data_IF_761031141915
#
_entry.id   IF_761031141915
#
_cell.length_a   1.000
_cell.length_b   1.000
_cell.length_c   1.000
_cell.angle_alpha   90.00
_cell.angle_beta   90.00
_cell.angle_gamma   90.00
#
_symmetry.space_group_name_H-M   'P 1'
#
loop_
_entity.id
_entity.type
_entity.pdbx_description
1 polymer ?
#
# COMPACT_ATOMS: atom_id res chain seq x y z
N UNK A 1 6.17 -35.03 -4.45
CA UNK A 1 8.16 -34.60 -4.63
C UNK A 1 8.14 -33.33 -3.57
N UNK A 2 9.33 -33.92 -2.44
CA UNK A 2 9.27 -32.62 -1.53
C UNK A 2 10.40 -32.15 -1.85
N UNK A 3 10.04 -30.64 -2.35
CA UNK A 3 10.75 -29.72 -2.89
C UNK A 3 10.98 -28.77 -1.62
N UNK A 4 12.38 -28.08 -1.84
CA UNK A 4 12.55 -27.24 -1.02
C UNK A 4 12.44 -25.91 -1.48
N UNK A 5 12.24 -25.07 -0.45
CA UNK A 5 12.27 -23.36 -1.03
C UNK A 5 13.58 -23.04 -1.43
N UNK A 6 14.10 -22.20 -2.09
CA UNK A 6 15.11 -21.41 -2.07
C UNK A 6 15.77 -20.79 -0.23
N UNK A 7 14.66 -20.03 -0.32
CA UNK A 7 13.91 -19.59 1.49
C UNK A 7 14.87 -20.27 2.63
N UNK A 8 15.08 -21.47 2.70
CA UNK A 8 14.81 -22.25 3.72
C UNK A 8 16.88 -23.12 3.44
N UNK A 9 17.01 -22.92 1.58
CA UNK A 9 18.18 -23.39 1.52
C UNK A 9 19.43 -22.30 2.33
N UNK A 10 18.52 -20.74 2.32
CA UNK A 10 19.51 -19.37 2.54
C UNK A 10 18.96 -19.06 4.09
N UNK A 11 18.00 -19.91 4.45
CA UNK A 11 18.16 -19.60 6.33
C UNK A 11 18.55 -20.62 6.94
N UNK A 12 18.81 -22.06 6.44
CA UNK A 12 18.71 -23.00 7.06
C UNK A 12 20.14 -23.66 6.38
N UNK A 13 21.08 -23.49 5.73
CA UNK A 13 22.00 -23.85 5.22
C UNK A 13 22.78 -24.68 5.64
N UNK A 14 23.09 -24.65 6.89
CA UNK A 14 23.97 -26.09 7.45
C UNK A 14 23.47 -27.19 7.61
N UNK A 15 21.63 -27.13 7.71
CA UNK A 15 20.69 -28.45 7.56
C UNK A 15 20.86 -29.10 6.29
N UNK A 16 21.20 -28.39 5.35
CA UNK A 16 21.06 -28.50 3.78
C UNK A 16 22.33 -28.84 2.93
N UNK A 17 23.53 -28.19 3.49
CA UNK A 17 25.25 -28.53 3.02
C UNK A 17 25.25 -29.91 2.67
N UNK A 18 25.81 -30.70 1.88
CA UNK A 18 26.32 -31.71 1.32
C UNK A 18 25.02 -33.27 1.27
N UNK A 19 23.74 -32.19 1.45
CA UNK A 19 22.24 -33.28 1.16
C UNK A 19 22.28 -33.15 -0.31
N UNK A 20 21.50 -33.95 -0.97
CA UNK A 20 20.89 -34.05 -2.03
C UNK A 20 19.72 -32.73 -1.64
N UNK A 21 19.07 -32.12 -2.35
CA UNK A 21 18.56 -31.49 -2.30
C UNK A 21 17.67 -30.90 -4.27
N UNK A 22 16.14 -30.89 -3.64
CA UNK A 22 15.33 -30.53 -5.19
C UNK A 22 14.35 -29.32 -4.49
N UNK A 23 14.57 -28.20 -5.86
CA UNK A 23 14.64 -27.33 -5.98
C UNK A 23 13.74 -27.05 -7.48
N UNK A 24 12.29 -26.39 -7.26
CA UNK A 24 11.53 -26.02 -8.68
C UNK A 24 11.29 -24.49 -8.55
N UNK A 25 11.95 -24.05 -9.76
CA UNK A 25 11.94 -22.78 -10.38
C UNK A 25 12.29 -21.95 -11.60
N UNK A 26 12.32 -20.81 -12.11
CA UNK A 26 12.75 -20.67 -12.97
C UNK A 26 14.10 -19.49 -13.27
N UNK A 27 14.36 -19.71 -14.41
CA UNK A 27 16.18 -19.73 -14.80
C UNK A 27 15.71 -17.95 -15.54
N UNK A 28 16.66 -16.93 -14.41
CA UNK A 28 17.14 -15.65 -14.02
C UNK A 28 18.23 -15.69 -15.80
N UNK A 29 19.18 -16.10 -15.28
CA UNK A 29 20.87 -16.55 -15.92
C UNK A 29 20.90 -17.84 -16.80
N UNK A 30 21.60 -18.10 -17.35
CA UNK A 30 21.85 -19.10 -17.93
C UNK A 30 23.55 -19.00 -19.00
N UNK A 31 24.86 -19.24 -18.45
CA UNK A 31 25.88 -19.23 -18.83
C UNK A 31 26.40 -20.63 -19.41
N UNK A 32 26.88 -20.74 -20.34
CA UNK A 32 27.47 -22.17 -21.24
C UNK A 32 28.81 -22.36 -20.88
N UNK A 33 29.80 -23.30 -20.33
CA UNK A 33 30.54 -23.38 -21.17
C UNK A 33 30.89 -24.99 -22.15
N UNK A 34 31.90 -25.33 -22.50
CA UNK A 34 32.25 -26.74 -23.68
C UNK A 34 31.61 -28.07 -22.59
N UNK A 35 31.90 -28.29 -21.66
CA UNK A 35 31.28 -29.42 -20.77
C UNK A 35 30.69 -29.35 -19.31
N UNK A 36 29.89 -27.96 -18.93
CA UNK A 36 29.93 -27.54 -18.29
C UNK A 36 29.07 -25.83 -18.20
N UNK A 37 27.82 -25.65 -17.27
CA UNK A 37 27.17 -24.25 -16.97
C UNK A 37 27.00 -24.01 -15.85
N UNK A 38 26.79 -22.76 -16.16
CA UNK A 38 26.16 -22.17 -14.82
C UNK A 38 24.24 -21.70 -15.03
N UNK A 39 23.49 -22.04 -14.23
CA UNK A 39 21.99 -21.64 -14.01
C UNK A 39 21.79 -20.92 -12.64
N UNK A 40 21.31 -19.90 -12.98
CA UNK A 40 20.68 -18.99 -11.65
C UNK A 40 19.75 -19.03 -11.81
N UNK A 41 18.77 -19.59 -10.88
CA UNK A 41 17.15 -20.33 -10.33
C UNK A 41 16.49 -19.22 -9.44
N UNK A 42 15.66 -18.54 -9.65
CA UNK A 42 14.65 -18.30 -8.94
C UNK A 42 13.35 -18.68 -8.41
N UNK A 43 12.97 -19.17 -7.49
CA UNK A 43 11.65 -20.00 -7.12
C UNK A 43 10.35 -19.13 -6.43
N UNK A 44 10.89 -17.97 -6.52
CA UNK A 44 9.81 -16.61 -5.79
C UNK A 44 9.91 -16.71 -4.13
N UNK A 45 10.33 -17.77 -3.44
CA UNK A 45 10.29 -17.58 -2.41
C UNK A 45 11.40 -16.96 -1.45
N UNK A 46 12.30 -16.41 -1.58
CA UNK A 46 13.54 -15.88 -1.35
C UNK A 46 14.03 -14.71 -2.66
N UNK A 47 14.95 -13.43 -1.96
CA UNK A 47 14.81 -12.35 -3.17
C UNK A 47 16.06 -12.96 -3.74
N UNK A 48 17.08 -13.53 -3.06
CA UNK A 48 18.40 -14.12 -3.33
C UNK A 48 18.35 -15.42 -4.59
N UNK A 49 18.46 -14.81 -5.56
CA UNK A 49 18.36 -16.69 -6.18
C UNK A 49 19.60 -17.60 -6.19
N UNK A 50 19.40 -18.65 -6.04
CA UNK A 50 20.58 -19.65 -6.12
C UNK A 50 20.84 -20.53 -7.83
N UNK A 51 22.40 -20.16 -8.00
CA UNK A 51 22.97 -21.07 -8.89
C UNK A 51 23.35 -22.43 -8.57
N UNK A 52 22.95 -22.77 -9.84
CA UNK A 52 22.92 -24.52 -10.32
C UNK A 52 24.22 -24.39 -11.28
N UNK A 53 24.64 -25.56 -10.48
CA UNK A 53 26.15 -25.94 -11.89
C UNK A 53 25.85 -27.41 -12.55
N UNK A 54 25.86 -27.06 -13.91
CA UNK A 54 25.37 -28.57 -14.63
C UNK A 54 26.29 -29.26 -15.11
N UNK A 55 26.42 -29.94 -16.02
CA UNK A 55 27.66 -30.85 -16.63
C UNK A 55 26.80 -31.80 -17.71
N UNK A 56 28.16 -32.03 -18.64
CA UNK A 56 28.35 -32.88 -19.37
C UNK A 56 27.94 -34.60 -18.64
N UNK A 57 27.39 -34.67 -18.07
CA UNK A 57 26.93 -35.97 -17.23
C UNK A 57 25.37 -36.14 -16.98
N UNK A 58 24.89 -34.76 -17.19
CA UNK A 58 23.48 -34.95 -17.23
C UNK A 58 23.18 -35.63 -18.58
N UNK A 59 21.97 -36.30 -19.34
CA UNK A 59 21.24 -37.24 -19.94
C UNK A 59 20.79 -36.37 -21.00
N UNK A 60 20.27 -35.01 -19.99
CA UNK A 60 19.65 -34.19 -21.12
C UNK A 60 20.56 -32.57 -21.34
N UNK A 61 21.78 -32.88 -21.59
CA UNK A 61 23.31 -31.75 -20.98
C UNK A 61 22.50 -30.66 -22.39
N UNK A 62 22.27 -31.43 -23.45
CA UNK A 62 22.23 -30.29 -25.23
C UNK A 62 20.47 -29.81 -25.13
N UNK A 63 19.76 -30.47 -24.18
CA UNK A 63 18.34 -29.44 -23.86
C UNK A 63 18.68 -28.63 -23.24
N UNK A 64 19.40 -28.65 -21.53
CA UNK A 64 19.68 -28.12 -20.75
C UNK A 64 20.40 -26.51 -21.36
N UNK A 65 21.35 -26.68 -22.37
CA UNK A 65 22.14 -25.89 -22.27
C UNK A 65 21.57 -24.64 -23.59
N UNK A 66 20.41 -24.93 -24.30
CA UNK A 66 19.83 -24.32 -24.92
C UNK A 66 18.27 -23.69 -24.13
N UNK A 67 17.97 -23.61 -23.06
CA UNK A 67 17.28 -23.22 -22.32
C UNK A 67 17.54 -21.35 -22.47
N UNK A 68 16.17 -20.93 -22.86
CA UNK A 68 16.31 -19.56 -22.33
C UNK A 68 15.56 -19.02 -21.03
N UNK A 69 16.24 -17.86 -20.60
CA UNK A 69 15.71 -16.73 -19.29
C UNK A 69 14.25 -16.88 -19.62
N UNK A 70 13.43 -17.33 -18.31
CA UNK A 70 12.19 -17.62 -18.05
C UNK A 70 11.15 -18.99 -18.45
N UNK A 71 12.60 -19.70 -18.64
CA UNK A 71 12.46 -21.11 -18.68
C UNK A 71 12.18 -21.70 -17.01
N UNK A 72 10.92 -22.57 -16.79
CA UNK A 72 10.80 -23.43 -15.82
C UNK A 72 11.36 -24.84 -15.56
N UNK A 73 12.38 -25.04 -14.51
CA UNK A 73 13.04 -26.32 -14.39
C UNK A 73 12.81 -26.49 -12.68
N UNK A 74 13.27 -27.79 -12.66
CA UNK A 74 13.11 -28.77 -11.27
C UNK A 74 14.64 -29.79 -11.57
N UNK A 75 15.55 -29.05 -10.48
CA UNK A 75 16.61 -29.59 -10.26
C UNK A 75 16.76 -30.18 -9.20
N UNK A 76 17.45 -31.31 -9.01
CA UNK A 76 17.76 -32.28 -8.27
C UNK A 76 19.35 -32.37 -8.13
N UNK A 77 20.23 -32.23 -6.72
CA UNK A 77 21.51 -31.86 -6.74
C UNK A 77 21.93 -31.67 -5.62
N UNK A 78 23.40 -32.07 -5.21
CA UNK A 78 24.26 -31.93 -4.04
C UNK A 78 24.09 -30.54 -4.00
N UNK A 79 23.54 -29.87 -2.37
CA UNK A 79 24.23 -28.52 -2.31
C UNK A 79 25.45 -28.53 -1.72
N UNK A 80 26.67 -27.67 -2.70
CA UNK A 80 27.62 -27.32 -2.12
C UNK A 80 28.02 -25.82 -1.32
N UNK A 81 28.65 -25.92 -0.29
CA UNK A 81 29.38 -24.30 0.49
C UNK A 81 30.37 -23.92 -0.62
N UNK A 82 30.01 -22.67 -0.85
CA UNK A 82 31.18 -22.31 -1.54
C UNK A 82 31.83 -20.71 -0.83
N UNK A 83 33.15 -21.27 0.04
CA UNK A 83 33.55 -20.76 1.32
C UNK A 83 34.02 -19.15 0.38
N UNK A 84 33.84 -18.07 0.24
CA UNK A 84 34.96 -17.08 -0.26
C UNK A 84 34.35 -16.41 -1.60
N UNK A 85 33.23 -16.94 -2.14
CA UNK A 85 32.44 -16.77 -3.48
C UNK A 85 31.67 -15.72 -2.91
N UNK A 86 30.90 -14.64 -3.86
CA UNK A 86 29.62 -13.88 -3.75
C UNK A 86 28.18 -15.04 -3.14
N UNK A 87 28.24 -16.12 -3.33
CA UNK A 87 26.91 -16.67 -2.80
C UNK A 87 27.73 -17.57 -1.93
N UNK A 88 27.03 -18.01 -1.23
CA UNK A 88 27.64 -18.84 -0.07
C UNK A 88 27.33 -20.57 -0.23
N UNK A 89 26.60 -20.49 -1.41
CA UNK A 89 26.60 -22.25 -1.68
C UNK A 89 26.12 -22.29 -3.06
N UNK A 90 26.12 -23.35 -3.70
CA UNK A 90 25.60 -23.70 -5.15
C UNK A 90 24.84 -25.22 -5.42
N UNK A 91 24.15 -25.34 -6.32
CA UNK A 91 23.50 -26.40 -6.21
C UNK A 91 24.64 -27.50 -7.31
N UNK A 92 24.62 -28.51 -7.32
CA UNK A 92 25.60 -29.31 -8.13
C UNK A 92 24.61 -30.16 -9.17
N UNK A 93 24.10 -30.36 -10.07
CA UNK A 93 22.80 -30.60 -10.58
C UNK A 93 23.25 -31.94 -10.60
N UNK A 94 22.26 -33.58 -10.38
CA UNK A 94 22.24 -34.52 -10.93
C UNK A 94 21.35 -35.00 -11.96
N UNK A 95 20.11 -33.67 -11.80
CA UNK A 95 18.91 -34.31 -12.90
C UNK A 95 18.34 -32.54 -12.68
N UNK A 96 18.36 -31.89 -14.23
CA UNK A 96 17.58 -31.34 -14.40
C UNK A 96 16.16 -32.14 -15.25
N UNK A 97 15.30 -31.10 -14.73
CA UNK A 97 13.83 -31.86 -15.56
C UNK A 97 13.13 -30.40 -15.86
N UNK A 98 13.08 -29.88 -17.28
CA UNK A 98 12.52 -29.23 -17.76
C UNK A 98 10.99 -29.11 -17.86
N UNK A 99 10.39 -28.39 -17.35
CA UNK A 99 9.12 -27.94 -17.12
C UNK A 99 8.31 -27.62 -17.76
N UNK A 100 8.77 -26.55 -18.58
CA UNK A 100 8.47 -25.34 -19.44
C UNK A 100 9.92 -24.49 -20.18
N UNK A 101 9.93 -24.54 -21.63
CA UNK A 101 10.44 -23.94 -22.11
C UNK A 101 10.35 -22.32 -22.30
N UNK A 102 10.99 -21.54 -22.63
CA UNK A 102 11.06 -19.93 -22.44
C UNK A 102 11.19 -19.44 -24.17
N UNK A 103 10.48 -19.11 -24.74
CA UNK A 103 11.35 -18.77 -26.36
C UNK A 103 11.56 -17.41 -26.38
N UNK A 104 12.48 -17.44 -27.73
CA UNK A 104 13.52 -16.19 -27.95
C UNK A 104 12.88 -14.83 -27.44
N UNK A 105 11.49 -14.33 -27.64
CA UNK A 105 11.00 -13.72 -27.66
C UNK A 105 10.75 -13.14 -26.27
N UNK A 106 10.98 -13.76 -25.51
CA UNK A 106 10.77 -13.24 -24.22
C UNK A 106 11.17 -12.20 -23.45
N UNK A 107 10.34 -10.96 -22.76
CA UNK A 107 10.49 -9.87 -23.50
C UNK A 107 11.60 -9.66 -22.05
N UNK A 108 11.45 -10.29 -20.95
CA UNK A 108 12.28 -9.85 -19.79
C UNK A 108 13.92 -10.35 -19.90
N UNK A 109 14.92 -10.16 -21.35
CA UNK A 109 15.76 -10.48 -21.32
C UNK A 109 16.54 -9.48 -20.52
N UNK A 110 17.90 -10.28 -20.76
CA UNK A 110 18.99 -9.54 -19.92
C UNK A 110 19.41 -7.93 -19.77
N UNK A 111 18.65 -6.93 -19.66
CA UNK A 111 19.14 -5.60 -20.23
C UNK A 111 18.21 -4.96 -19.37
N UNK A 112 18.73 -3.69 -19.10
CA UNK A 112 17.90 -3.15 -18.60
C UNK A 112 16.47 -2.36 -18.96
N UNK A 113 15.28 -2.78 -18.16
CA UNK A 113 13.81 -2.22 -18.48
C UNK A 113 13.40 -1.01 -17.68
N UNK A 114 12.84 -0.38 -18.31
CA UNK A 114 11.77 1.34 -17.66
C UNK A 114 11.20 0.47 -17.02
N UNK A 115 10.50 1.51 -16.09
CA UNK A 115 9.50 1.36 -15.41
C UNK A 115 7.82 1.32 -16.28
N UNK A 116 8.23 2.21 -16.97
CA UNK A 116 7.14 2.76 -17.74
C UNK A 116 6.55 1.07 -18.66
N UNK A 117 8.11 0.58 -18.86
CA UNK A 117 7.76 -0.60 -20.48
C UNK A 117 7.37 -1.68 -19.79
N UNK A 118 8.02 -1.68 -18.46
CA UNK A 118 6.79 -3.09 -17.39
C UNK A 118 5.99 -2.52 -16.81
N UNK A 119 5.54 -1.32 -17.09
CA UNK A 119 3.85 -1.45 -16.70
C UNK A 119 3.21 -2.28 -17.95
N UNK A 120 3.47 -2.14 -19.16
CA UNK A 120 2.64 -2.77 -20.00
C UNK A 120 2.73 -4.14 -20.10
N UNK A 121 3.26 -4.83 -19.85
CA UNK A 121 3.65 -6.10 -19.56
C UNK A 121 3.78 -6.54 -17.75
N UNK A 122 2.67 -5.69 -17.09
CA UNK A 122 2.59 -6.16 -15.46
C UNK A 122 2.18 -7.30 -14.86
N UNK A 123 1.94 -8.50 -16.14
CA UNK A 123 1.51 -9.63 -16.02
C UNK A 123 3.29 -10.82 -15.75
N UNK A 124 4.24 -9.99 -16.43
CA UNK A 124 5.35 -10.68 -15.99
C UNK A 124 6.40 -9.90 -15.48
N UNK A 125 6.14 -8.40 -14.90
CA UNK A 125 7.26 -7.45 -14.06
C UNK A 125 7.47 -8.15 -12.88
N UNK A 126 6.69 -9.50 -12.30
CA UNK A 126 7.01 -9.80 -11.04
C UNK A 126 7.86 -10.59 -10.79
N UNK A 127 8.87 -11.43 -12.83
CA UNK A 127 9.83 -12.07 -12.77
C UNK A 127 11.38 -10.46 -12.36
N UNK A 128 10.70 -9.92 -12.80
CA UNK A 128 12.02 -9.09 -12.31
C UNK A 128 12.53 -8.24 -10.66
N UNK A 129 13.63 -8.34 -10.52
CA UNK A 129 14.40 -8.23 -9.02
C UNK A 129 13.78 -6.86 -8.30
N UNK A 130 13.33 -5.88 -9.13
CA UNK A 130 12.15 -4.71 -8.53
C UNK A 130 11.15 -5.69 -7.79
N UNK A 131 10.48 -5.76 -9.09
CA UNK A 131 8.55 -5.86 -8.95
C UNK A 131 8.72 -7.28 -7.97
N UNK A 132 9.95 -8.65 -8.08
CA UNK A 132 9.73 -9.50 -6.83
C UNK A 132 9.35 -8.73 -5.56
N UNK A 133 11.30 -7.67 -5.36
CA UNK A 133 11.07 -7.42 -4.00
C UNK A 133 9.55 -6.13 -3.67
N UNK A 134 9.35 -5.14 -4.49
CA UNK A 134 8.36 -4.68 -4.28
C UNK A 134 7.14 -5.46 -3.66
N UNK A 135 6.68 -6.58 -4.48
CA UNK A 135 5.64 -7.06 -4.21
C UNK A 135 5.60 -8.51 -2.89
N UNK A 136 6.90 -8.99 -2.52
CA UNK A 136 7.15 -9.68 -1.15
C UNK A 136 7.31 -7.99 -0.21
N UNK A 137 7.46 -6.83 -0.03
CA UNK A 137 7.31 -6.29 1.04
C UNK A 137 6.08 -6.07 0.36
N UNK A 138 5.14 -5.65 -0.27
CA UNK A 138 4.06 -5.29 -0.06
C UNK A 138 3.04 -6.29 0.89
N UNK A 139 3.50 -7.48 0.42
CA UNK A 139 2.61 -8.66 1.35
C UNK A 139 2.89 -8.91 2.76
N UNK A 140 4.42 -8.70 3.09
CA UNK A 140 4.77 -8.31 3.97
C UNK A 140 4.24 -7.57 5.34
N UNK A 141 4.17 -6.21 4.56
CA UNK A 141 3.58 -4.73 4.84
C UNK A 141 2.05 -5.05 5.16
N UNK A 142 1.20 -5.88 4.64
CA UNK A 142 -0.16 -6.12 4.94
C UNK A 142 -0.48 -6.97 6.03
N UNK A 143 0.49 -8.08 6.40
CA UNK A 143 0.62 -8.95 7.50
C UNK A 143 1.03 -8.23 8.41
N UNK A 144 2.03 -7.42 8.30
CA UNK A 144 2.32 -6.64 9.49
C UNK A 144 0.90 -5.61 10.28
N UNK A 145 0.23 -4.65 9.15
CA UNK A 145 -0.91 -4.01 9.62
C UNK A 145 -1.96 -4.93 10.72
N UNK A 146 -2.09 -6.31 9.75
CA UNK A 146 -3.17 -7.24 10.43
C UNK A 146 -2.73 -8.15 11.48
N UNK A 147 -1.18 -8.10 11.76
CA UNK A 147 -0.52 -8.63 12.78
C UNK A 147 -0.51 -7.36 14.19
N UNK A 148 -0.35 -5.84 13.93
CA UNK A 148 -0.51 -4.93 14.62
C UNK A 148 -1.92 -4.84 15.40
N UNK A 149 -3.08 -4.73 14.73
CA UNK A 149 -4.18 -4.63 15.19
C UNK A 149 -4.55 -5.67 15.99
N UNK A 150 -4.53 -7.06 15.58
CA UNK A 150 -4.88 -8.07 15.92
C UNK A 150 -4.38 -8.31 17.62
N UNK A 151 -2.91 -8.45 17.65
CA UNK A 151 -2.42 -8.16 18.90
C UNK A 151 -2.60 -7.05 20.12
N UNK A 152 -3.28 -6.18 19.46
CA UNK A 152 -3.97 -5.41 20.17
C UNK A 152 -5.70 -5.15 20.29
N UNK A 153 -6.29 -6.59 20.01
CA UNK A 153 -7.65 -7.08 20.50
C UNK A 153 -8.59 -6.16 19.78
N UNK A 154 -7.87 -5.81 18.39
CA UNK A 154 -9.02 -4.73 17.58
C UNK A 154 -9.60 -6.09 16.49
N UNK A 155 -11.15 -5.39 16.26
CA UNK A 155 -11.60 -6.74 15.20
C UNK A 155 -11.96 -6.22 13.73
N UNK A 156 -11.35 -6.70 13.25
CA UNK A 156 -11.50 -6.95 11.51
C UNK A 156 -12.62 -7.04 11.11
N UNK A 157 -13.57 -5.65 10.70
CA UNK A 157 -14.24 -5.29 10.07
C UNK A 157 -14.66 -5.40 8.45
N UNK A 158 -14.94 -6.09 7.90
CA UNK A 158 -15.73 -5.81 5.92
C UNK A 158 -17.00 -5.10 5.66
N UNK A 159 -16.47 -4.11 5.35
CA UNK A 159 -17.69 -3.09 5.00
C UNK A 159 -17.59 -2.84 3.96
N UNK A 160 -19.29 -2.53 3.32
CA UNK A 160 -19.53 -3.10 1.62
C UNK A 160 -18.43 -1.59 0.76
N UNK A 161 -18.12 -2.70 -0.25
CA UNK A 161 -17.71 -1.51 -1.35
C UNK A 161 -18.57 -1.09 -2.38
N UNK A 162 -19.68 -1.46 -2.25
CA UNK A 162 -20.88 -1.34 -3.17
C UNK A 162 -22.39 -0.59 -1.91
N UNK A 163 -21.79 1.04 -2.16
CA UNK A 163 -22.90 1.79 -0.95
C UNK A 163 -23.61 2.82 -2.02
N UNK A 164 -24.69 3.15 -0.97
CA UNK A 164 -25.55 4.41 -0.95
C UNK A 164 -25.37 5.51 -0.76
N UNK A 165 -24.29 5.63 -0.23
CA UNK A 165 -23.54 6.74 0.58
C UNK A 165 -22.19 7.07 0.39
N UNK A 166 -22.07 8.25 0.23
CA UNK A 166 -20.72 9.22 0.15
C UNK A 166 -20.21 9.62 1.34
N UNK A 167 -18.94 8.77 1.37
CA UNK A 167 -18.49 8.61 2.96
C UNK A 167 -17.59 10.19 2.88
N UNK A 168 -17.40 10.97 2.50
CA UNK A 168 -16.64 12.38 1.79
C UNK A 168 -17.47 13.63 2.01
N UNK A 169 -18.57 12.66 1.19
CA UNK A 169 -19.54 14.01 0.63
C UNK A 169 -19.47 14.74 -0.60
N UNK A 170 -18.22 14.36 -1.26
CA UNK A 170 -17.89 15.36 -2.39
C UNK A 170 -17.44 14.39 -3.47
N UNK A 171 -17.29 13.34 -2.91
CA UNK A 171 -15.96 12.44 -3.75
C UNK A 171 -16.60 11.78 -4.90
N UNK A 172 -15.98 12.00 -6.56
CA UNK A 172 -16.42 11.45 -7.79
C UNK A 172 -15.83 9.74 -7.32
N UNK A 173 -17.02 9.76 -7.40
CA UNK A 173 -17.37 7.98 -7.12
C UNK A 173 -17.50 7.21 -8.47
N UNK A 174 -17.37 6.00 -8.95
CA UNK A 174 -17.75 4.93 -9.83
C UNK A 174 -18.97 4.39 -9.64
N UNK A 175 -20.00 4.44 -10.27
CA UNK A 175 -21.61 4.21 -10.36
C UNK A 175 -21.50 2.61 -10.71
N UNK A 176 -22.41 1.66 -9.85
CA UNK A 176 -22.52 0.31 -10.07
C UNK A 176 -23.72 0.23 -10.58
N UNK A 177 -23.97 -0.28 -11.81
CA UNK A 177 -25.17 -0.66 -12.16
C UNK A 177 -25.94 -1.36 -12.98
N UNK A 178 -26.90 -2.29 -13.47
CA UNK A 178 -26.84 -3.15 -14.03
C UNK A 178 -28.01 -3.07 -15.40
N UNK A 179 -28.10 -1.52 -15.43
CA UNK A 179 -29.13 -0.63 -16.39
C UNK A 179 -28.17 -0.87 -17.63
N UNK A 180 -28.88 -1.57 -18.99
CA UNK A 180 -28.76 -1.13 -20.33
C UNK A 180 -27.94 0.45 -20.23
N UNK A 181 -27.35 0.98 -20.38
CA UNK A 181 -26.35 2.28 -21.03
C UNK A 181 -27.19 3.00 -22.21
N UNK A 182 -27.01 1.98 -23.29
CA UNK A 182 -28.18 2.01 -24.40
C UNK A 182 -29.59 2.19 -24.31
N UNK A 183 -30.26 1.77 -23.50
CA UNK A 183 -31.84 1.73 -23.30
C UNK A 183 -32.12 1.83 -21.65
N UNK A 184 -31.83 3.21 -21.17
CA UNK A 184 -32.19 3.45 -19.99
C UNK A 184 -33.17 3.92 -19.49
N UNK A 185 -34.04 3.20 -18.77
CA UNK A 185 -35.29 2.98 -18.15
C UNK A 185 -35.31 4.65 -17.34
N UNK A 186 -36.34 5.64 -17.94
CA UNK A 186 -36.75 7.05 -17.71
C UNK A 186 -38.03 7.25 -16.63
N UNK A 187 -38.00 8.05 -15.73
CA UNK A 187 -39.43 8.62 -15.21
C UNK A 187 -39.68 9.46 -15.96
N UNK A 188 -40.88 10.05 -15.77
CA UNK A 188 -41.45 11.30 -16.46
C UNK A 188 -41.21 12.36 -16.81
N UNK A 189 -39.48 12.39 -15.64
CA UNK A 189 -39.42 14.03 -15.93
C UNK A 189 -38.19 13.61 -16.82
N UNK A 190 -38.17 12.74 -16.69
CA UNK A 190 -36.75 11.94 -17.56
C UNK A 190 -35.52 12.10 -17.01
N UNK A 191 -35.34 12.18 -15.53
CA UNK A 191 -34.47 11.19 -14.85
C UNK A 191 -34.37 9.71 -15.14
N UNK A 192 -33.28 8.79 -14.80
CA UNK A 192 -33.00 7.51 -14.69
C UNK A 192 -33.86 6.93 -13.67
N UNK A 193 -34.61 6.14 -14.24
CA UNK A 193 -35.25 5.19 -13.25
C UNK A 193 -34.55 4.18 -12.65
N UNK A 194 -33.96 4.44 -11.71
CA UNK A 194 -33.50 3.70 -10.79
C UNK A 194 -34.24 1.92 -9.87
N UNK A 195 -35.56 2.34 -9.97
CA UNK A 195 -36.19 1.24 -9.08
C UNK A 195 -35.68 0.26 -9.84
N UNK A 196 -35.59 0.56 -11.30
CA UNK A 196 -35.52 -1.15 -12.59
C UNK A 196 -33.91 -1.55 -12.06
N UNK A 197 -33.07 -0.91 -11.43
CA UNK A 197 -31.62 -1.41 -10.96
C UNK A 197 -31.63 -2.54 -9.94
N UNK A 198 -30.47 -3.27 -9.57
CA UNK A 198 -30.39 -4.20 -8.86
C UNK A 198 -30.36 -4.06 -7.70
N UNK A 199 -30.32 -3.33 -6.89
CA UNK A 199 -30.48 -2.48 -5.69
C UNK A 199 -31.66 -1.45 -5.69
N UNK A 200 -32.65 -1.34 -6.40
CA UNK A 200 -33.36 -0.58 -6.73
C UNK A 200 -33.25 1.45 -6.61
N UNK A 201 -32.37 1.65 -6.43
CA UNK A 201 -31.47 3.16 -5.98
C UNK A 201 -30.28 2.96 -6.76
N UNK A 202 -29.97 4.22 -6.58
CA UNK A 202 -28.47 4.46 -7.05
C UNK A 202 -27.08 4.37 -6.16
N UNK A 203 -26.29 3.69 -6.80
CA UNK A 203 -25.08 2.58 -6.24
C UNK A 203 -23.91 2.75 -6.42
N UNK A 204 -22.88 3.34 -5.68
CA UNK A 204 -21.42 3.24 -6.65
C UNK A 204 -20.33 2.19 -5.43
N UNK A 205 -19.65 2.44 -5.87
CA UNK A 205 -18.17 1.79 -5.38
C UNK A 205 -17.47 2.62 -4.48
N UNK A 206 -16.96 2.26 -2.97
CA UNK A 206 -16.87 3.43 -1.58
C UNK A 206 -15.56 3.99 -2.01
N UNK A 207 -15.53 5.36 -1.76
CA UNK A 207 -14.25 5.59 -1.09
C UNK A 207 -13.66 5.40 0.26
N UNK A 208 -14.54 5.18 0.71
CA UNK A 208 -14.13 4.52 2.55
C UNK A 208 -14.88 4.02 3.23
N UNK A 209 -14.67 3.05 3.82
CA UNK A 209 -15.25 1.98 5.19
C UNK A 209 -15.57 2.59 6.40
N UNK A 210 -14.77 4.09 6.33
CA UNK A 210 -15.11 4.76 7.88
C UNK A 210 -16.42 4.76 8.38
N UNK A 211 -17.57 5.25 7.44
CA UNK A 211 -18.91 5.49 8.37
C UNK A 211 -19.37 4.11 8.80
N UNK A 212 -19.18 3.30 8.09
CA UNK A 212 -19.89 1.55 8.42
C UNK A 212 -18.79 1.12 9.19
N UNK A 213 -17.45 1.44 9.09
CA UNK A 213 -16.35 0.72 10.94
C UNK A 213 -16.93 1.28 11.56
N UNK A 214 -17.46 2.97 12.07
CA UNK A 214 -17.73 3.75 13.26
C UNK A 214 -18.58 3.15 13.84
N UNK A 215 -19.61 2.31 12.75
CA UNK A 215 -21.12 1.22 13.06
C UNK A 215 -20.51 0.37 14.42
N UNK A 216 -19.59 -0.31 13.93
CA UNK A 216 -18.87 -1.42 14.59
C UNK A 216 -18.06 -0.92 15.73
N UNK A 217 -17.53 0.07 15.85
CA UNK A 217 -16.37 0.85 16.84
C UNK A 217 -17.31 1.06 17.94
N UNK A 218 -18.96 1.45 17.61
CA UNK A 218 -19.82 1.78 18.79
C UNK A 218 -20.16 0.51 19.19
N UNK A 219 -19.60 -0.61 18.98
CA UNK A 219 -19.85 -1.87 19.48
C UNK A 219 -18.69 -3.16 20.10
N UNK A 220 -17.81 -2.57 19.28
CA UNK A 220 -16.47 -3.39 19.57
C UNK A 220 -15.43 -2.79 20.36
N UNK A 221 -15.63 -1.21 20.44
CA UNK A 221 -14.49 -0.45 20.92
C UNK A 221 -13.52 -0.54 19.92
N UNK A 222 -13.24 -1.11 19.62
CA UNK A 222 -11.43 -0.52 18.64
C UNK A 222 -12.03 -1.37 17.36
N UNK A 223 -11.54 -1.47 16.36
CA UNK A 223 -12.05 -1.86 14.72
C UNK A 223 -10.96 -1.01 14.04
N UNK A 224 -10.53 -2.07 12.58
CA UNK A 224 -10.24 -1.58 11.78
C UNK A 224 -10.79 -1.94 10.36
N UNK A 225 -10.36 -1.42 9.11
CA UNK A 225 -11.32 -1.93 7.74
C UNK A 225 -9.66 -2.06 7.20
N UNK A 226 -9.61 -2.94 6.18
CA UNK A 226 -8.25 -3.03 5.56
C UNK A 226 -9.05 -3.54 4.25
N UNK A 227 -9.30 -2.89 2.82
CA UNK A 227 -10.05 -2.96 2.32
C UNK A 227 -9.87 -2.05 0.79
N UNK A 228 -10.37 -2.71 -0.47
CA UNK A 228 -10.42 -1.53 -1.55
C UNK A 228 -11.23 -0.31 -1.37
N UNK A 229 -10.70 1.00 -2.15
CA UNK A 229 -11.45 1.90 -1.90
C UNK A 229 -11.73 2.56 -3.29
N UNK A 230 -12.49 3.54 -3.54
CA UNK A 230 -12.11 3.65 -5.19
C UNK A 230 -12.51 5.35 -5.63
N UNK A 231 -12.03 5.68 -6.10
CA UNK A 231 -11.83 7.39 -6.95
C UNK A 231 -11.76 7.65 -8.22
N UNK A 232 -12.94 8.05 -8.61
CA UNK A 232 -13.12 8.33 -10.36
C UNK A 232 -12.82 9.84 -10.33
N UNK A 233 -11.77 10.36 -9.41
CA UNK A 233 -10.65 12.00 -9.70
C UNK A 233 -10.14 11.51 -11.12
N UNK A 234 -10.21 12.44 -12.04
CA UNK A 234 -9.50 12.42 -13.26
C UNK A 234 -7.93 13.05 -13.21
N UNK A 235 -7.22 12.56 -12.12
CA UNK A 235 -6.03 13.05 -11.32
C UNK A 235 -4.95 11.99 -11.91
N UNK A 236 -4.06 12.50 -12.70
CA UNK A 236 -2.76 11.49 -14.14
C UNK A 236 -1.43 12.44 -13.29
N UNK A 237 -1.54 12.03 -11.06
CA UNK A 237 -0.11 11.93 -10.92
C UNK A 237 0.45 11.12 -10.50
N UNK A 238 1.28 10.97 -9.99
CA UNK A 238 2.41 9.23 -9.43
C UNK A 238 1.75 9.09 -8.13
N UNK A 239 0.76 9.53 -7.49
CA UNK A 239 0.37 9.61 -6.11
C UNK A 239 -1.36 9.23 -6.39
N UNK A 240 -1.72 9.03 -7.54
CA UNK A 240 -3.25 8.71 -7.54
C UNK A 240 -3.84 7.08 -8.54
N UNK A 241 -4.15 6.50 -7.89
CA UNK A 241 -5.02 5.88 -8.49
C UNK A 241 -6.28 5.75 -8.25
N UNK A 242 -7.07 4.83 -8.86
CA UNK A 242 -9.12 4.92 -8.87
C UNK A 242 -8.88 3.95 -7.95
N UNK A 243 -8.49 2.81 -8.03
CA UNK A 243 -8.11 1.63 -7.34
C UNK A 243 -7.55 1.31 -6.27
N UNK A 244 -7.91 1.47 -4.90
CA UNK A 244 -6.52 2.13 -4.06
C UNK A 244 -6.81 1.01 -2.35
N UNK A 245 -5.78 0.51 -1.87
CA UNK A 245 -6.82 -0.10 -0.15
C UNK A 245 -6.24 1.02 0.65
N UNK A 246 -7.21 0.92 1.43
CA UNK A 246 -7.19 1.85 3.00
C UNK A 246 -7.36 1.10 4.28
N UNK A 247 -6.33 1.53 5.22
CA UNK A 247 -6.56 0.59 6.21
C UNK A 247 -6.83 1.93 7.51
N UNK A 248 -8.42 1.31 8.08
CA UNK A 248 -9.04 2.85 8.46
C UNK A 248 -9.82 2.01 10.05
N UNK A 249 -8.57 2.42 10.99
CA UNK A 249 -8.97 2.17 12.64
C UNK A 249 -10.05 2.81 12.60
N UNK A 250 -11.00 2.15 13.97
CA UNK A 250 -12.13 3.36 14.63
C UNK A 250 -11.62 3.04 16.47
N UNK A 251 -11.49 3.95 16.88
CA UNK A 251 -11.57 4.02 18.34
C UNK A 251 -12.38 4.71 19.08
N UNK A 252 -13.17 3.64 20.21
CA UNK A 252 -13.98 4.69 20.84
C UNK A 252 -13.65 4.90 22.44
N UNK A 253 -14.51 5.74 22.76
CA UNK A 253 -13.69 6.37 24.32
C UNK A 253 -12.28 7.20 23.82
N UNK A 254 -12.19 7.11 22.81
CA UNK A 254 -10.72 8.28 22.51
C UNK A 254 -10.87 9.45 22.13
N UNK A 255 -9.92 10.40 21.86
CA UNK A 255 -9.47 11.34 21.92
C UNK A 255 -8.59 11.34 20.69
N UNK A 256 -8.17 13.03 20.14
CA UNK A 256 -7.11 13.38 18.97
C UNK A 256 -5.87 12.75 19.50
N UNK A 257 -5.31 12.94 20.40
CA UNK A 257 -4.51 12.55 21.12
C UNK A 257 -4.22 11.07 21.22
N UNK A 258 -5.37 10.08 21.39
CA UNK A 258 -5.33 8.85 21.53
C UNK A 258 -5.10 8.26 19.83
N UNK A 259 -5.99 8.87 18.59
CA UNK A 259 -5.52 8.29 17.47
C UNK A 259 -3.85 8.79 17.05
N UNK A 260 -3.57 9.91 17.20
CA UNK A 260 -1.86 10.30 16.97
C UNK A 260 -1.13 9.02 17.71
N UNK A 261 -1.27 8.94 18.73
CA UNK A 261 -0.60 7.98 19.25
C UNK A 261 -0.55 6.16 18.75
N UNK A 262 -1.92 5.96 18.57
CA UNK A 262 -2.39 4.79 17.86
C UNK A 262 -1.39 4.81 16.34
N UNK A 263 -1.49 6.13 15.51
CA UNK A 263 -1.17 6.12 14.34
C UNK A 263 0.70 6.31 14.13
N UNK A 264 1.51 7.05 15.05
CA UNK A 264 2.68 7.26 15.54
C UNK A 264 3.13 5.43 15.87
N UNK A 265 2.50 4.72 16.69
CA UNK A 265 2.79 3.33 16.82
C UNK A 265 2.80 2.35 15.71
N UNK A 266 1.61 2.68 15.11
CA UNK A 266 1.13 1.21 13.82
C UNK A 266 2.94 2.02 13.20
N UNK A 267 2.78 3.20 12.04
CA UNK A 267 3.56 3.51 11.44
C UNK A 267 5.25 2.96 12.13
N UNK A 268 5.70 3.26 13.43
CA UNK A 268 6.35 2.40 13.83
C UNK A 268 6.31 1.02 13.86
N UNK A 269 5.65 0.49 14.30
CA UNK A 269 5.76 -0.97 14.26
C UNK A 269 6.26 -1.56 12.41
N UNK A 270 5.44 -1.17 12.25
CA UNK A 270 5.55 -1.28 10.26
C UNK A 270 6.96 -1.08 9.89
N UNK A 271 7.50 0.03 10.20
CA UNK A 271 8.93 0.15 9.17
C UNK A 271 9.39 -0.92 10.40
N UNK A 272 9.62 -1.03 11.63
CA UNK A 272 10.41 -2.13 12.39
C UNK A 272 10.34 -3.45 11.60
N UNK A 273 9.01 -3.86 11.44
CA UNK A 273 8.62 -5.23 11.24
C UNK A 273 9.27 -5.33 9.83
N UNK A 274 9.30 -4.58 9.00
CA UNK A 274 9.68 -5.09 7.31
C UNK A 274 10.72 -4.60 7.39
N UNK A 275 11.80 -4.17 7.88
CA UNK A 275 13.19 -3.65 8.63
C UNK A 275 14.15 -4.79 8.79
N UNK A 276 13.35 -5.75 9.92
CA UNK A 276 13.78 -6.75 10.29
C UNK A 276 13.33 -8.25 9.49
N UNK A 277 12.61 -8.29 8.85
CA UNK A 277 11.80 -9.48 8.30
C UNK A 277 11.88 -9.36 6.83
N UNK A 278 12.72 -8.50 6.08
CA UNK A 278 12.71 -8.25 4.49
C UNK A 278 14.35 -7.90 4.44
N UNK A 279 15.38 -7.76 5.23
CA UNK A 279 16.64 -7.02 5.14
C UNK A 279 17.45 -7.13 3.36
N UNK A 280 16.85 -8.26 3.23
CA UNK A 280 17.70 -8.26 1.85
C UNK A 280 16.87 -7.44 0.41
N UNK A 281 15.49 -7.40 0.82
CA UNK A 281 14.77 -6.44 -0.48
C UNK A 281 15.19 -4.84 0.01
N UNK A 282 14.88 -4.90 1.41
CA UNK A 282 15.52 -3.40 1.91
C UNK A 282 16.63 -2.74 1.64
N UNK A 283 17.75 -3.58 1.68
CA UNK A 283 19.13 -3.34 1.37
C UNK A 283 18.82 -3.05 -0.25
N UNK A 284 18.47 -3.71 -0.96
CA UNK A 284 18.03 -3.81 -2.56
C UNK A 284 17.81 -2.28 -3.23
N UNK A 285 16.37 -2.15 -2.28
CA UNK A 285 15.94 -0.90 -2.22
C UNK A 285 17.12 0.64 -2.13
N UNK A 286 17.53 0.83 -0.98
CA UNK A 286 18.27 1.47 -0.74
C UNK A 286 19.92 1.72 -1.60
N UNK A 287 20.25 0.78 -2.18
CA UNK A 287 21.29 0.75 -3.52
C UNK A 287 20.81 0.81 -4.55
N UNK A 288 19.49 0.76 -4.77
CA UNK A 288 18.81 0.81 -6.32
C UNK A 288 17.59 1.28 -6.74
N UNK A 289 17.07 1.56 -5.87
CA UNK A 289 15.83 2.32 -6.06
C UNK A 289 15.80 4.01 -5.09
N UNK A 290 16.73 3.95 -3.89
CA UNK A 290 16.46 5.42 -3.17
C UNK A 290 17.77 5.15 -2.12
N UNK A 291 18.41 5.75 -2.84
CA UNK A 291 20.11 5.78 -1.60
C UNK A 291 19.27 6.73 -0.24
N UNK A 292 19.43 6.20 0.86
CA UNK A 292 19.08 6.92 2.11
C UNK A 292 18.06 6.20 2.72
N UNK A 293 17.39 5.34 1.79
CA UNK A 293 16.10 4.96 2.19
C UNK A 293 16.23 4.11 3.69
N UNK A 294 17.01 3.46 4.02
CA UNK A 294 17.37 2.78 5.29
C UNK A 294 17.62 3.63 6.26
N UNK A 295 18.13 4.63 6.22
CA UNK A 295 18.45 5.74 7.54
C UNK A 295 16.80 6.68 7.30
N UNK A 296 16.75 7.17 6.43
CA UNK A 296 15.39 7.64 6.42
C UNK A 296 14.49 7.04 7.62
N UNK A 297 13.71 5.71 7.08
CA UNK A 297 13.01 4.86 7.97
C UNK A 297 13.67 4.48 9.30
N UNK A 298 15.09 4.32 9.57
CA UNK A 298 15.61 4.27 10.99
C UNK A 298 15.36 5.73 11.74
N UNK A 299 15.76 6.63 11.12
CA UNK A 299 15.59 7.74 11.69
C UNK A 299 13.68 7.90 12.18
N UNK A 300 12.90 7.65 11.07
CA UNK A 300 11.31 8.00 11.53
C UNK A 300 10.64 7.10 12.37
N UNK A 301 11.85 5.74 12.20
CA UNK A 301 11.22 4.55 13.81
C UNK A 301 11.53 5.08 15.06
N UNK A 302 12.76 5.84 15.66
CA UNK A 302 13.53 5.96 16.80
C UNK A 302 13.49 7.11 17.04
N UNK A 303 12.06 8.34 15.93
CA UNK A 303 11.75 9.56 16.40
C UNK A 303 10.95 9.65 17.46
N UNK A 304 10.37 10.95 18.11
CA UNK A 304 9.26 10.95 18.42
C UNK A 304 8.82 11.89 17.47
N UNK A 305 7.35 11.34 17.33
CA UNK A 305 6.77 12.89 16.12
C UNK A 305 6.31 14.07 16.91
N UNK A 306 6.61 14.90 16.32
CA UNK A 306 6.49 16.33 16.44
C UNK A 306 5.11 16.92 16.61
N UNK A 307 4.51 17.40 17.01
CA UNK A 307 3.11 18.13 16.90
C UNK A 307 2.69 19.87 17.05
N UNK A 308 2.19 20.27 15.77
CA UNK A 308 1.90 21.70 15.95
C UNK A 308 0.26 21.86 15.45
N UNK A 309 -0.28 22.73 15.71
CA UNK A 309 -1.40 23.06 15.20
C UNK A 309 -1.18 23.47 13.55
N UNK A 310 -2.44 23.35 12.99
CA UNK A 310 -2.48 24.26 11.18
C UNK A 310 -1.97 25.35 11.72
N UNK A 311 -2.64 25.94 12.25
CA UNK A 311 -2.72 28.03 12.65
C UNK A 311 -0.85 27.76 12.55
N UNK A 312 -0.23 27.30 13.80
CA UNK A 312 1.44 27.37 13.79
C UNK A 312 2.11 27.19 12.53
N UNK A 313 1.54 25.74 12.03
CA UNK A 313 2.34 25.61 10.97
C UNK A 313 2.07 26.22 9.52
N UNK A 314 1.10 27.20 9.71
CA UNK A 314 0.99 28.19 8.47
C UNK A 314 1.45 29.59 8.80
N UNK A 315 1.69 29.64 10.02
CA UNK A 315 2.33 30.91 10.74
C UNK A 315 4.17 30.82 10.66
N UNK A 316 4.57 29.29 11.22
CA UNK A 316 5.88 29.03 10.18
C UNK A 316 6.10 28.97 8.48
N UNK A 317 5.11 28.51 7.97
CA UNK A 317 5.37 28.39 6.65
C UNK A 317 5.32 29.84 5.93
N UNK A 318 4.32 30.82 6.53
CA UNK A 318 4.22 31.96 5.73
C UNK A 318 5.52 33.01 5.93
N UNK A 319 6.37 32.89 6.69
CA UNK A 319 7.56 33.04 6.79
C UNK A 319 8.75 33.03 6.01
N UNK A 320 8.07 31.47 4.78
CA UNK A 320 9.14 31.02 4.29
C UNK A 320 8.59 30.90 2.54
N UNK A 321 7.59 31.68 2.67
CA UNK A 321 6.39 32.13 1.26
C UNK A 321 7.60 32.24 0.02
N UNK A 322 8.40 32.83 0.09
CA UNK A 322 9.38 32.92 -1.31
C UNK A 322 10.00 31.59 -1.86
N UNK A 323 10.22 30.77 -0.80
CA UNK A 323 10.74 28.58 -1.35
C UNK A 323 9.36 27.86 -1.94
N UNK A 324 8.32 28.87 -2.23
CA UNK A 324 7.94 27.87 -2.33
C UNK A 324 6.77 28.23 -3.88
N UNK A 325 6.40 27.27 -4.22
CA UNK A 325 5.66 27.48 -5.98
C UNK A 325 4.25 28.07 -5.71
N UNK A 326 3.38 27.14 -4.37
CA UNK A 326 2.18 27.08 -4.05
C UNK A 326 2.20 27.91 -2.34
N UNK A 327 1.79 29.42 -2.71
CA UNK A 327 1.77 30.09 -1.74
C UNK A 327 0.69 30.16 -0.42
N UNK A 328 1.23 29.67 0.33
CA UNK A 328 0.46 29.46 2.21
C UNK A 328 -0.31 30.58 2.33
N UNK A 329 -1.36 30.56 3.06
CA UNK A 329 -2.32 31.23 3.31
C UNK A 329 -3.39 30.83 4.42
N UNK A 330 -3.74 30.89 5.86
CA UNK A 330 -4.62 30.32 7.25
C UNK A 330 -5.85 30.04 6.19
N UNK A 331 -6.34 28.68 5.85
CA UNK A 331 -7.66 28.13 5.72
C UNK A 331 -7.54 27.69 3.83
N UNK A 332 -5.81 27.73 3.51
CA UNK A 332 -5.49 26.96 2.35
C UNK A 332 -5.08 25.35 2.29
N UNK A 333 -5.57 24.48 1.24
CA UNK A 333 -4.89 23.37 1.57
C UNK A 333 -3.26 23.36 1.56
N UNK A 334 -2.56 22.50 2.65
CA UNK A 334 -1.29 21.96 2.57
C UNK A 334 -0.63 21.47 1.47
N UNK A 335 0.21 22.07 0.75
CA UNK A 335 0.83 21.26 -0.52
C UNK A 335 1.97 20.29 0.18
N UNK A 336 2.26 19.25 -1.19
CA UNK A 336 3.59 18.28 -0.72
C UNK A 336 4.31 19.04 -0.29
N UNK A 337 5.18 20.21 -0.91
CA UNK A 337 6.01 20.67 -0.27
C UNK A 337 6.20 21.83 0.66
N UNK A 338 4.93 21.91 1.41
CA UNK A 338 5.02 22.87 2.36
C UNK A 338 4.94 21.41 3.91
N UNK A 339 4.11 20.51 3.30
CA UNK A 339 4.29 19.03 4.20
C UNK A 339 6.16 18.72 4.44
N UNK A 340 6.80 18.69 3.19
CA UNK A 340 7.78 18.52 3.65
C UNK A 340 8.69 19.50 3.69
N UNK A 341 8.91 20.95 3.85
CA UNK A 341 9.31 21.68 4.63
C UNK A 341 9.09 21.68 6.08
N UNK A 342 7.82 21.30 6.82
CA UNK A 342 7.67 20.97 8.04
C UNK A 342 8.80 19.90 8.88
N UNK A 343 8.25 18.73 7.52
CA UNK A 343 9.13 17.93 8.64
C UNK A 343 10.78 17.57 7.99
N UNK A 344 11.14 18.44 6.90
CA UNK A 344 12.84 18.32 6.46
C UNK A 344 12.94 19.45 6.56
N UNK A 345 12.88 20.59 7.01
CA UNK A 345 13.97 21.78 7.26
C UNK A 345 13.56 22.15 8.52
N UNK A 346 12.36 21.92 9.13
CA UNK A 346 11.75 22.62 10.37
C UNK A 346 11.87 21.93 11.74
N UNK A 347 10.89 20.82 11.39
CA UNK A 347 10.98 19.58 12.79
C UNK A 347 11.71 18.32 12.61
N UNK A 348 12.40 18.34 11.61
CA UNK A 348 13.71 17.19 10.99
C UNK A 348 13.20 16.24 11.52
N UNK A 349 11.74 15.80 11.71
CA UNK A 349 11.32 14.09 11.76
C UNK A 349 9.78 14.37 11.70
N UNK A 350 9.19 13.20 11.90
CA UNK A 350 7.89 13.32 11.41
C UNK A 350 7.21 14.50 12.47
N UNK A 351 5.90 14.14 11.51
CA UNK A 351 5.27 15.43 12.54
C UNK A 351 3.60 15.58 12.51
N UNK A 352 2.74 15.47 13.48
CA UNK A 352 1.17 15.72 13.41
C UNK A 352 0.71 17.49 13.19
N UNK A 353 0.19 17.52 12.39
CA UNK A 353 -0.14 19.02 11.81
C UNK A 353 -1.56 18.58 12.62
N UNK A 354 -2.58 19.05 13.35
CA UNK A 354 -3.94 19.48 14.18
C UNK A 354 -4.67 20.64 14.16
N UNK A 355 -5.94 20.38 13.99
CA UNK A 355 -7.00 21.29 14.50
C UNK A 355 -7.51 22.26 12.68
N UNK A 356 -7.27 22.00 12.00
CA UNK A 356 -7.65 22.55 10.64
C UNK A 356 -9.21 22.97 10.39
N UNK A 357 -8.85 23.75 9.84
CA UNK A 357 -10.00 24.96 9.28
C UNK A 357 -10.98 24.07 8.78
N UNK A 358 -11.87 24.59 8.96
CA UNK A 358 -13.58 23.56 8.90
C UNK A 358 -13.97 23.85 7.31
N UNK A 359 -13.57 24.69 6.50
CA UNK A 359 -13.81 24.41 5.42
C UNK A 359 -13.25 23.76 4.35
N UNK A 360 -12.03 23.47 4.96
CA UNK A 360 -11.07 22.32 3.75
C UNK A 360 -11.30 20.66 4.57
N UNK A 361 -12.23 20.90 5.27
CA UNK A 361 -11.95 19.00 6.42
C UNK A 361 -13.62 18.61 6.39
N UNK A 362 -13.97 17.06 6.18
CA UNK A 362 -14.85 16.31 6.24
C UNK A 362 -16.01 16.62 7.16
N UNK A 363 -17.55 15.99 7.06
CA UNK A 363 -18.38 17.08 8.10
C UNK A 363 -18.20 16.46 9.09
N UNK A 364 -17.88 15.21 9.03
CA UNK A 364 -17.64 13.96 10.17
C UNK A 364 -16.64 14.53 11.32
N UNK A 365 -16.28 15.37 10.98
CA UNK A 365 -15.22 15.57 12.31
C UNK A 365 -15.38 16.97 13.16
N UNK A 366 -14.90 16.38 14.53
CA UNK A 366 -15.20 16.94 15.32
C UNK A 366 -15.20 18.64 15.77
N UNK A 367 -16.18 19.57 15.88
CA UNK A 367 -15.82 20.63 15.89
C UNK A 367 -15.35 21.52 17.18
N UNK A 368 -14.40 22.27 17.17
CA UNK A 368 -13.41 22.66 18.40
C UNK A 368 -14.29 23.42 18.96
N UNK A 369 -13.97 24.66 20.05
CA UNK A 369 -14.47 25.17 20.62
C UNK A 369 -14.27 26.30 20.10
N UNK A 370 -13.27 26.49 19.19
CA UNK A 370 -13.17 28.07 18.72
C UNK A 370 -14.44 28.50 17.34
N UNK A 371 -14.98 27.46 17.15
CA UNK A 371 -16.27 27.45 15.94
C UNK A 371 -15.61 27.75 14.50
N UNK A 372 -14.16 27.42 14.43
CA UNK A 372 -13.52 27.91 13.16
C UNK A 372 -12.81 26.38 12.93
N UNK A 373 -12.30 26.13 13.69
CA UNK A 373 -11.22 24.60 13.07
C UNK A 373 -12.21 22.87 14.02
N UNK A 374 -11.67 22.09 13.09
CA UNK A 374 -12.16 20.60 13.50
C UNK A 374 -10.51 19.85 14.39
N UNK A 375 -10.91 18.85 14.94
CA UNK A 375 -10.17 17.96 15.60
C UNK A 375 -9.88 17.02 14.71
N UNK A 376 -8.79 17.43 13.47
CA UNK A 376 -8.29 16.86 12.49
C UNK A 376 -6.97 16.60 12.58
N UNK A 377 -6.31 15.27 12.11
CA UNK A 377 -5.00 15.32 12.24
C UNK A 377 -4.37 14.88 10.87
N UNK A 378 -3.19 15.30 10.40
CA UNK A 378 -2.48 14.55 9.27
C UNK A 378 -1.41 14.33 9.70
N UNK A 379 -0.47 13.49 9.86
CA UNK A 379 0.50 12.63 9.96
C UNK A 379 1.76 12.82 8.61
N UNK A 380 2.14 13.76 8.85
CA UNK A 380 3.65 13.97 7.68
C UNK A 380 4.97 13.19 8.00
N UNK A 381 5.36 13.02 7.00
CA UNK A 381 6.69 12.01 6.84
C UNK A 381 7.82 12.73 6.28
N UNK A 382 9.07 12.59 6.67
CA UNK A 382 9.93 13.34 5.84
C UNK A 382 10.06 12.26 4.52
N UNK A 383 10.40 12.88 3.09
CA UNK A 383 10.24 12.40 1.27
C UNK A 383 8.77 12.28 0.69
N UNK A 384 7.81 12.22 1.64
CA UNK A 384 6.50 11.98 1.07
C UNK A 384 5.65 13.25 1.47
N UNK A 385 5.38 13.73 2.73
CA UNK A 385 4.42 14.48 3.30
C UNK A 385 3.52 13.45 4.12
N UNK A 386 2.15 13.82 3.87
CA UNK A 386 1.31 13.60 4.34
C UNK A 386 1.09 11.84 4.04
N UNK A 387 1.23 10.82 4.95
CA UNK A 387 1.02 9.59 4.80
C UNK A 387 -0.43 8.89 6.00
N UNK A 388 -0.88 9.80 6.97
CA UNK A 388 -2.03 9.30 7.39
C UNK A 388 -2.99 10.62 7.79
N UNK A 389 -3.81 10.43 7.57
CA UNK A 389 -5.08 11.21 7.77
C UNK A 389 -6.21 11.16 8.79
N UNK A 390 -6.47 11.66 9.84
CA UNK A 390 -7.45 11.45 10.78
C UNK A 390 -8.10 12.74 11.55
N UNK A 391 -9.33 11.85 12.55
CA UNK A 391 -9.76 13.23 13.53
C UNK A 391 -10.61 12.42 14.38
N UNK A 392 -10.48 13.32 15.55
CA UNK A 392 -11.66 12.92 16.00
C UNK A 392 -12.75 13.17 15.75
N UNK A 393 -14.20 12.00 16.29
CA UNK A 393 -15.42 12.37 15.12
C UNK A 393 -16.30 13.05 15.97
N UNK A 394 -17.19 14.20 15.43
CA UNK A 394 -18.33 14.73 15.91
C UNK A 394 -19.23 13.87 16.59
N UNK A 395 -19.37 13.73 17.99
CA UNK A 395 -20.09 12.76 18.91
C UNK A 395 -21.67 13.73 19.38
N UNK A 396 -21.93 14.76 19.14
CA UNK A 396 -22.70 15.74 19.05
C UNK A 396 -23.87 15.57 18.05
N UNK A 397 -24.91 14.92 18.01
CA UNK A 397 -25.99 14.85 17.50
C UNK A 397 -26.17 16.35 16.78
N UNK A 398 -26.61 17.16 17.22
CA UNK A 398 -27.29 19.01 16.71
C UNK A 398 -26.19 19.31 16.03
N UNK A 399 -24.60 19.14 16.15
CA UNK A 399 -23.81 19.63 15.53
C UNK A 399 -23.76 19.05 14.36
N UNK A 400 -23.64 17.64 14.55
CA UNK A 400 -23.21 16.81 13.02
C UNK A 400 -24.21 17.01 12.05
N UNK A 401 -25.50 17.01 12.78
CA UNK A 401 -26.86 17.55 11.92
C UNK A 401 -26.42 19.05 10.81
N UNK A 402 -26.07 20.04 11.74
CA UNK A 402 -25.97 21.15 11.65
C UNK A 402 -24.95 20.92 10.41
N UNK A 403 -24.16 20.49 10.75
CA UNK A 403 -22.87 20.37 9.50
C UNK A 403 -23.31 19.71 8.23
N UNK A 404 -23.84 18.35 8.73
CA UNK A 404 -24.43 17.94 6.98
C UNK A 404 -25.21 19.26 6.60
N UNK A 405 -26.23 19.74 7.02
CA UNK A 405 -26.89 20.78 6.30
C UNK A 405 -26.47 22.16 5.96
N UNK A 406 -25.40 22.70 6.74
CA UNK A 406 -24.17 23.56 6.49
C UNK A 406 -23.40 22.83 5.21
N UNK A 407 -23.25 22.37 4.91
CA UNK A 407 -22.78 21.10 3.35
C UNK A 407 -23.22 21.22 2.39
N UNK A 408 -25.04 21.30 2.72
CA UNK A 408 -25.86 20.77 1.49
C UNK A 408 -25.93 19.43 1.19
N UNK A 409 -25.86 18.46 2.46
CA UNK A 409 -25.77 17.13 2.46
C UNK A 409 -27.27 16.66 2.85
N UNK A 410 -27.99 15.48 2.48
CA UNK A 410 -29.03 14.78 2.73
C UNK A 410 -29.09 14.46 4.09
N UNK A 411 -29.57 14.51 5.05
CA UNK A 411 -30.05 13.74 6.71
C UNK A 411 -30.29 12.27 5.89
N UNK A 412 -31.20 12.03 5.30
CA UNK A 412 -32.20 10.84 5.13
C UNK A 412 -30.95 10.15 4.50
N UNK A 413 -29.48 10.16 3.86
CA UNK A 413 -28.47 9.65 3.03
C UNK A 413 -27.25 8.81 4.47
N UNK A 414 -27.50 9.72 5.42
CA UNK A 414 -26.83 9.12 6.72
C UNK A 414 -27.73 9.15 7.99
N UNK A 415 -28.52 8.83 7.64
CA UNK A 415 -29.90 8.80 9.02
C UNK A 415 -29.11 7.03 9.93
N UNK A 416 -28.36 6.23 9.33
CA UNK A 416 -27.77 5.60 10.45
C UNK A 416 -26.22 6.11 11.07
N UNK A 417 -25.72 6.63 10.41
CA UNK A 417 -24.74 7.39 11.45
C UNK A 417 -25.29 8.79 12.31
N UNK A 418 -26.01 8.98 12.10
CA UNK A 418 -26.89 10.07 13.24
C UNK A 418 -27.35 9.42 14.11
N UNK A 419 -27.88 8.20 13.95
CA UNK A 419 -28.48 6.99 15.25
C UNK A 419 -27.33 6.75 15.73
N UNK A 420 -25.78 6.73 15.73
CA UNK A 420 -25.02 6.59 16.50
C UNK A 420 -24.79 7.78 17.74
N UNK A 421 -25.63 8.68 17.31
CA UNK A 421 -25.21 9.71 17.83
C UNK A 421 -26.23 10.07 19.09
N UNK A 422 -27.42 9.48 18.72
CA UNK A 422 -28.80 9.46 19.17
C UNK A 422 -28.47 7.92 19.99
N UNK A 423 -27.99 7.29 19.85
CA UNK A 423 -28.37 5.93 20.76
C UNK A 423 -27.04 5.21 21.45
N UNK A 424 -26.48 6.32 22.25
CA UNK A 424 -25.01 5.68 23.07
C UNK A 424 -24.04 6.59 22.44
N UNK A 425 -24.23 7.09 22.22
CA UNK A 425 -22.85 7.97 21.51
C UNK A 425 -21.88 8.43 22.60
N UNK A 426 -20.54 7.96 21.89
CA UNK A 426 -19.28 8.28 22.86
C UNK A 426 -18.56 8.56 22.03
N UNK A 427 -17.66 9.62 22.57
CA UNK A 427 -16.01 10.59 21.60
C UNK A 427 -15.15 9.24 21.24
N UNK A 428 -15.18 9.61 20.04
CA UNK A 428 -14.32 8.41 18.99
C UNK A 428 -13.44 9.19 17.80
N UNK A 429 -12.41 8.30 17.61
CA UNK A 429 -11.61 8.90 16.69
C UNK A 429 -10.68 7.89 16.23
N UNK A 430 -10.61 8.11 14.64
CA UNK A 430 -9.88 7.47 13.47
C UNK A 430 -9.13 7.82 12.88
N UNK A 431 -8.20 7.32 11.89
CA UNK A 431 -7.72 8.18 10.40
C UNK A 431 -7.64 6.68 9.72
N UNK A 432 -7.04 7.11 8.29
CA UNK A 432 -6.90 6.55 7.32
C UNK A 432 -5.57 6.81 6.92
N UNK A 433 -4.69 5.27 6.33
CA UNK A 433 -3.75 5.16 6.07
C UNK A 433 -3.73 4.47 4.83
N UNK A 434 -3.36 5.09 3.48
CA UNK A 434 -3.71 4.38 2.65
C UNK A 434 -2.03 3.83 2.33
N UNK A 435 -3.01 2.23 1.70
CA UNK A 435 -1.96 1.49 1.72
C UNK A 435 -0.47 1.62 0.36
N UNK A 436 -0.92 1.75 -0.58
CA UNK A 436 -0.59 1.81 -1.42
C UNK A 436 0.73 3.23 -1.53
N UNK A 437 0.84 4.22 -0.62
CA UNK A 437 1.42 5.17 0.02
C UNK A 437 2.26 4.79 0.88
N UNK A 438 1.79 3.79 1.79
CA UNK A 438 3.00 3.17 3.12
C UNK A 438 3.93 2.39 2.15
N UNK A 439 3.67 2.02 0.81
CA UNK A 439 4.20 0.73 0.22
C UNK A 439 5.15 1.54 -0.77
N UNK A 440 4.87 2.76 -0.80
CA UNK A 440 5.92 3.77 -1.61
C UNK A 440 6.65 4.42 -0.58
N UNK A 441 6.65 4.79 0.43
CA UNK A 441 7.29 4.76 1.26
C UNK A 441 8.28 4.34 1.85
N UNK A 442 8.43 3.01 1.71
CA UNK A 442 8.73 1.76 2.96
C UNK A 442 9.83 1.16 1.56
N UNK A 443 9.55 1.58 0.29
CA UNK A 443 10.28 0.73 -0.82
C UNK A 443 11.05 1.84 -1.60
N UNK A 444 10.88 3.03 -1.42
CA UNK A 444 11.43 4.17 -2.13
C UNK A 444 10.91 4.41 -3.50
N UNK A 445 9.60 3.70 -3.79
CA UNK A 445 8.92 3.70 -5.14
C UNK A 445 8.40 5.20 -5.48
N UNK A 446 8.66 5.93 -6.50
CA UNK A 446 8.00 7.15 -6.68
C UNK A 446 7.16 6.69 -7.12
N UNK A 447 6.48 6.01 -7.85
CA UNK A 447 5.23 5.93 -8.83
C UNK A 447 3.92 5.04 -8.24
N UNK A 448 2.82 5.59 -8.05
CA UNK A 448 1.67 4.52 -7.11
C UNK A 448 1.79 2.98 -8.20
N UNK A 449 1.54 2.96 -9.69
CA UNK A 449 1.37 2.35 -10.49
C UNK A 449 2.68 1.32 -10.28
N UNK A 450 3.68 1.31 -9.66
CA UNK A 450 4.48 0.73 -9.42
C UNK A 450 4.76 -0.17 -8.07
N UNK A 451 3.82 0.05 -7.25
CA UNK A 451 3.46 -0.81 -5.81
C UNK A 451 2.20 -2.06 -6.11
N UNK A 452 1.13 -1.28 -6.86
CA UNK A 452 -0.09 -2.23 -7.33
C UNK A 452 0.54 -2.96 -8.29
N UNK A 453 0.05 -4.35 -8.42
CA UNK A 453 0.51 -5.59 -9.11
C UNK A 453 -0.35 -5.06 -10.26
N UNK A 454 -1.38 -4.72 -10.41
CA UNK A 454 -2.34 -4.55 -11.72
C UNK A 454 -3.11 -2.95 -11.72
N UNK A 455 -2.77 -1.57 -11.67
CA UNK A 455 -2.87 -0.21 -11.11
C UNK A 455 -4.01 -0.10 -12.00
N UNK A 456 -4.92 0.37 -11.25
CA UNK A 456 -6.15 1.28 -12.09
C UNK A 456 -6.06 2.60 -11.76
N UNK A 457 -6.14 3.19 -13.23
CA UNK A 457 -5.80 4.55 -12.97
C UNK A 457 -6.04 5.33 -14.32
N UNK A 458 -6.60 6.90 -13.90
CA UNK A 458 -7.25 7.62 -15.86
C UNK A 458 -6.67 6.68 -16.89
N UNK A 459 -7.63 6.61 -17.77
CA UNK A 459 -7.32 5.76 -18.98
C UNK A 459 -6.54 4.49 -19.36
N UNK A 460 -6.67 3.51 -17.94
CA UNK A 460 -5.83 2.48 -18.04
C UNK A 460 -6.54 1.12 -17.53
N UNK A 461 -7.44 0.01 -17.65
CA UNK A 461 -7.55 -0.91 -16.91
C UNK A 461 -6.94 -2.11 -17.79
N UNK A 462 -5.78 -1.94 -17.93
CA UNK A 462 -5.35 -3.55 -18.54
C UNK A 462 -4.98 -4.09 -17.23
N UNK A 463 -5.28 -5.83 -18.25
CA UNK A 463 -5.14 -6.77 -17.26
C UNK A 463 -5.56 -6.69 -15.83
#
# INVERSE_FOLDING_TARGET
>A
MDMVNVRDLFRKQEEYVDQTVTIGGWVRSIRNSKNFGFIVVNDGTFFEPVQVVYSNVLENFDDVEKLNVGAAIIVTGKLVATPGTKQPFEIQAEQIEIEGVSTPDYPLQKKKHSFEYLRTISHLRPRTNTFEAVFRVRSLIAYAIHKFFQERDFVYVHTPLITGSDCEGAGEMFQVTTLDMNNLPKNPDGTVDYSKDFFNKPTNLTVSGQLNGETYAMAFKNIYTFGPTFRAENSNTTRHAAEFWMIEPEIAFADLEDDMILAESMLKYIINYVLENAPEEMAFFNNFIDKGLLERLQHVANSDFARVTYTEAVEILEKHNDKFEYKVSWGTDLQTEHERYLTEEIFKRPVFVTDYPKEIKAFYMKMNDDGKTVAAVDCLVPGIGEIIGGSQREDDYDKLVARINELGLKEEDYQFYLDLRKYGSARHAGFGLGFERCVMYLTGMSNIRDVIPFPRTVNNCEL
#
